data_IF_609502637247
#
_entry.id   IF_609502637247
#
_cell.length_a   1.000
_cell.length_b   1.000
_cell.length_c   1.000
_cell.angle_alpha   90.00
_cell.angle_beta   90.00
_cell.angle_gamma   90.00
#
_symmetry.space_group_name_H-M   'P 1'
#
loop_
_entity.id
_entity.type
_entity.pdbx_description
1 polymer ?
#
# COMPACT_ATOMS: atom_id res chain seq x y z
N UNK A 1 6.16 -17.18 13.20
CA UNK A 1 5.37 -16.26 14.69
C UNK A 1 5.34 -15.35 13.90
N UNK A 2 4.26 -15.04 13.05
CA UNK A 2 3.77 -13.63 12.73
C UNK A 2 3.28 -13.13 13.82
N UNK A 3 4.12 -11.80 14.67
CA UNK A 3 3.16 -10.74 15.12
C UNK A 3 3.15 -10.01 14.54
N UNK A 4 1.59 -10.27 14.53
CA UNK A 4 0.19 -9.61 14.11
C UNK A 4 0.11 -8.62 15.25
N UNK A 5 0.09 -7.35 15.86
CA UNK A 5 -0.50 -6.99 16.50
C UNK A 5 -1.93 -7.09 16.60
N UNK A 6 -2.10 -7.23 17.71
CA UNK A 6 -3.61 -7.86 17.45
C UNK A 6 -4.92 -7.13 17.91
N UNK A 7 -4.32 -5.20 17.47
CA UNK A 7 -5.11 -4.44 17.78
C UNK A 7 -4.79 -3.35 16.32
N UNK A 8 -4.46 -3.74 15.38
CA UNK A 8 -4.65 -3.00 14.35
C UNK A 8 -6.43 -2.62 13.59
N UNK A 9 -6.46 -1.29 13.43
CA UNK A 9 -7.56 -1.23 13.02
C UNK A 9 -7.78 -0.92 11.41
N UNK A 10 -7.02 -0.50 10.63
CA UNK A 10 -6.42 -0.34 9.10
C UNK A 10 -5.68 -0.48 8.55
N UNK A 11 -5.09 -1.28 7.76
CA UNK A 11 -4.09 -1.11 6.80
C UNK A 11 -4.42 -0.99 5.37
N UNK A 12 -3.29 -0.29 5.17
CA UNK A 12 -2.85 0.50 3.56
C UNK A 12 -2.03 -0.44 3.07
N UNK A 13 -2.04 -0.91 1.52
CA UNK A 13 -0.81 -1.11 0.91
C UNK A 13 -1.08 -0.17 -0.71
N UNK A 14 -0.28 0.21 -0.55
CA UNK A 14 -0.22 1.23 -1.77
C UNK A 14 0.91 0.53 -2.59
N UNK A 15 0.67 0.22 -4.24
CA UNK A 15 1.32 -0.25 -5.16
C UNK A 15 1.47 0.81 -5.94
N UNK A 16 2.55 1.30 -6.60
CA UNK A 16 3.02 2.14 -7.89
C UNK A 16 3.66 1.60 -8.49
N UNK A 17 3.51 1.82 -10.03
CA UNK A 17 4.43 1.55 -11.50
C UNK A 17 4.36 2.60 -12.20
N UNK A 18 5.45 2.58 -13.02
CA UNK A 18 5.73 3.78 -13.86
C UNK A 18 7.00 2.99 -14.84
N UNK A 19 6.61 3.19 -16.11
CA UNK A 19 7.74 2.81 -17.12
C UNK A 19 9.13 2.39 -16.85
N UNK A 20 9.64 2.74 -15.63
CA UNK A 20 11.35 2.44 -15.56
C UNK A 20 10.94 1.96 -13.80
N UNK A 21 9.85 1.91 -12.88
CA UNK A 21 9.88 0.93 -11.50
C UNK A 21 8.86 0.72 -11.31
N UNK A 22 8.64 0.32 -10.03
CA UNK A 22 7.31 -0.40 -9.90
C UNK A 22 8.30 -0.70 -8.07
N UNK A 23 7.02 -0.11 -7.05
CA UNK A 23 7.12 0.58 -5.79
C UNK A 23 6.28 -0.26 -5.09
N UNK A 24 5.97 -0.78 -3.84
CA UNK A 24 5.22 -1.14 -2.63
C UNK A 24 5.26 -0.32 -1.23
N UNK A 25 4.53 0.06 -0.96
CA UNK A 25 4.65 0.34 0.22
C UNK A 25 3.47 0.04 1.28
N UNK A 26 3.42 -0.23 2.69
CA UNK A 26 2.23 -0.64 3.37
C UNK A 26 2.57 0.35 4.52
N UNK A 27 1.15 0.37 5.13
CA UNK A 27 1.10 0.88 6.89
C UNK A 27 -0.09 0.06 7.19
N UNK A 28 -0.01 0.70 8.59
CA UNK A 28 -0.96 0.30 9.61
C UNK A 28 -1.45 1.07 10.88
N UNK A 29 -2.64 1.29 11.24
CA UNK A 29 -3.34 1.87 12.10
C UNK A 29 -3.92 1.24 13.43
N UNK A 30 -2.71 1.34 14.33
CA UNK A 30 -3.26 0.72 15.72
C UNK A 30 -3.50 1.80 16.61
N UNK A 31 -3.68 1.39 17.93
CA UNK A 31 -4.48 2.22 19.34
C UNK A 31 -3.07 2.72 19.53
N UNK A 32 -1.64 2.68 19.12
CA UNK A 32 -0.56 3.26 19.64
C UNK A 32 0.15 4.54 18.46
N UNK A 33 -0.66 4.12 17.30
CA UNK A 33 -0.12 5.04 16.21
C UNK A 33 -0.36 3.87 14.86
N UNK A 34 0.84 4.91 13.73
CA UNK A 34 0.72 4.55 12.36
C UNK A 34 1.70 3.98 12.28
N UNK A 35 2.12 2.57 11.87
CA UNK A 35 3.41 2.15 11.84
C UNK A 35 3.88 1.61 9.97
N UNK A 36 4.74 1.51 9.89
CA UNK A 36 5.06 1.10 8.18
C UNK A 36 5.72 0.19 8.11
N UNK A 37 5.51 -0.58 7.40
CA UNK A 37 5.42 -2.02 7.32
C UNK A 37 7.02 -1.92 6.40
N UNK A 38 7.94 -2.72 7.14
CA UNK A 38 9.24 -2.87 6.23
C UNK A 38 9.23 -3.79 5.20
N UNK A 39 8.93 -3.64 4.22
CA UNK A 39 8.58 -4.41 2.70
C UNK A 39 9.87 -5.15 2.85
N UNK A 40 10.86 -5.35 3.18
CA UNK A 40 12.53 -5.70 2.79
C UNK A 40 12.35 -6.94 4.11
N UNK A 41 12.14 -6.59 5.12
CA UNK A 41 11.71 -7.49 6.26
C UNK A 41 10.60 -8.33 5.56
N UNK A 42 9.87 -8.54 5.06
CA UNK A 42 8.83 -9.30 4.59
C UNK A 42 8.60 -9.46 3.22
N UNK A 43 9.93 -9.40 2.80
CA UNK A 43 10.17 -9.90 1.23
C UNK A 43 9.21 -10.91 0.61
N UNK A 44 8.92 -12.17 1.38
CA UNK A 44 7.80 -13.68 0.54
C UNK A 44 6.66 -12.93 0.46
N UNK A 45 6.28 -12.08 0.87
CA UNK A 45 4.94 -11.58 1.04
C UNK A 45 4.84 -10.48 -0.13
N UNK A 46 5.73 -9.66 -0.32
CA UNK A 46 6.02 -8.26 -1.14
C UNK A 46 6.60 -8.23 -2.19
N UNK A 47 7.30 -9.47 -2.56
CA UNK A 47 7.38 -9.60 -4.08
C UNK A 47 6.84 -9.84 -4.61
N UNK A 48 5.92 -11.36 -4.19
CA UNK A 48 4.76 -12.08 -4.98
C UNK A 48 3.91 -10.58 -5.57
N UNK A 49 3.11 -9.27 -4.47
CA UNK A 49 2.43 -8.54 -4.83
C UNK A 49 2.76 -8.01 -5.58
N UNK A 50 4.32 -7.05 -5.55
CA UNK A 50 4.58 -6.24 -6.67
C UNK A 50 4.71 -6.77 -7.64
N UNK A 51 5.07 -8.09 -8.02
CA UNK A 51 4.64 -8.64 -9.45
C UNK A 51 3.23 -8.65 -9.90
N UNK A 52 2.47 -9.06 -9.26
CA UNK A 52 0.84 -9.24 -9.26
C UNK A 52 0.28 -7.71 -9.48
N UNK A 53 0.86 -6.85 -8.90
CA UNK A 53 0.64 -5.78 -9.25
C UNK A 53 1.00 -5.12 -10.96
N UNK A 54 1.88 -5.31 -11.18
CA UNK A 54 2.59 -4.96 -12.77
C UNK A 54 1.72 -5.61 -13.66
N UNK A 55 1.42 -7.09 -13.02
CA UNK A 55 0.21 -7.64 -14.33
C UNK A 55 -1.22 -7.21 -14.15
N UNK A 56 -1.05 -6.78 -12.93
CA UNK A 56 -2.81 -6.19 -12.80
C UNK A 56 -2.77 -4.77 -13.71
N UNK A 57 -2.37 -3.69 -14.36
CA UNK A 57 -1.95 -2.84 -14.30
C UNK A 57 -1.97 -2.87 -15.95
N UNK A 58 -0.81 -3.94 -16.32
CA UNK A 58 -0.99 -4.96 -17.66
C UNK A 58 -2.36 -5.16 -18.26
N UNK A 59 -2.61 -6.28 -17.69
CA UNK A 59 -4.27 -6.34 -17.72
C UNK A 59 -5.43 -5.32 -17.63
N UNK A 60 -4.96 -4.67 -17.05
CA UNK A 60 -6.12 -3.15 -17.67
C UNK A 60 -5.39 -2.40 -18.55
N UNK A 61 -4.75 -2.78 -19.53
CA UNK A 61 -3.59 -1.58 -20.70
C UNK A 61 -3.11 -0.71 -20.23
N UNK A 62 -2.60 -0.89 -19.05
CA UNK A 62 -1.99 0.41 -18.29
C UNK A 62 -0.58 0.29 -18.57
N UNK A 63 0.45 1.68 -18.81
CA UNK A 63 1.87 1.61 -18.48
C UNK A 63 2.30 1.65 -16.97
N UNK A 64 1.15 2.39 -16.58
CA UNK A 64 1.49 3.40 -15.89
C UNK A 64 0.55 3.22 -14.39
N UNK A 65 0.33 3.11 -13.52
CA UNK A 65 -0.85 3.81 -12.47
C UNK A 65 -0.31 3.07 -10.99
N UNK A 66 -1.08 3.67 -9.90
CA UNK A 66 -1.01 3.36 -8.60
C UNK A 66 -2.03 2.87 -8.31
N UNK A 67 -2.29 1.88 -7.21
CA UNK A 67 -3.47 1.48 -6.74
C UNK A 67 -3.24 1.58 -5.03
N UNK A 68 -4.42 1.76 -4.70
CA UNK A 68 -4.56 1.53 -2.97
C UNK A 68 -5.56 0.63 -2.44
N UNK A 69 -4.73 -0.14 -1.68
CA UNK A 69 -5.82 -1.18 -1.11
C UNK A 69 -6.25 -1.10 -0.02
N UNK A 70 -6.92 -0.65 1.02
CA UNK A 70 -7.46 -0.59 2.45
C UNK A 70 -8.19 -1.52 2.82
N UNK A 71 -7.97 -2.61 3.91
CA UNK A 71 -8.29 -3.10 4.92
C UNK A 71 -8.86 -3.07 6.46
N UNK A 72 -10.16 -3.27 6.44
CA UNK A 72 -9.90 -3.10 8.28
C UNK A 72 -10.05 -4.19 8.79
N UNK A 73 -9.98 -4.34 10.46
CA UNK A 73 -9.95 -4.88 11.39
C UNK A 73 -10.97 -6.59 10.97
N UNK A 74 -11.79 -6.48 10.44
CA UNK A 74 -12.63 -7.25 9.76
C UNK A 74 -12.26 -8.08 8.59
N UNK A 75 -11.48 -7.73 7.85
CA UNK A 75 -11.19 -8.48 6.30
C UNK A 75 -12.04 -7.45 5.36
N UNK A 76 -12.86 -6.58 5.95
CA UNK A 76 -13.72 -5.85 4.79
C UNK A 76 -12.59 -5.04 3.44
N UNK A 77 -12.63 -4.59 2.81
CA UNK A 77 -11.27 -4.47 1.85
C UNK A 77 -12.02 -3.50 0.82
N UNK A 78 -11.36 -2.34 0.32
CA UNK A 78 -11.88 -1.46 -0.71
C UNK A 78 -10.21 -1.15 -1.75
N UNK A 79 -10.26 -1.54 -3.02
CA UNK A 79 -9.37 -1.41 -3.79
C UNK A 79 -9.23 -0.08 -4.41
N UNK A 80 -8.61 1.14 -4.69
CA UNK A 80 -9.08 2.07 -5.23
C UNK A 80 -7.80 2.18 -6.34
N UNK A 81 -8.38 2.77 -7.40
CA UNK A 81 -7.10 2.87 -8.70
C UNK A 81 -7.11 4.34 -9.24
N UNK A 82 -5.69 4.74 -9.67
CA UNK A 82 -5.41 5.64 -9.97
C UNK A 82 -4.30 5.84 -11.15
N UNK A 83 -4.46 6.73 -12.03
CA UNK A 83 -3.66 6.62 -13.53
C UNK A 83 -2.81 7.75 -13.97
N UNK A 84 -3.07 9.01 -13.30
CA UNK A 84 -2.78 10.23 -13.49
C UNK A 84 -1.95 10.89 -12.73
N UNK A 85 -2.14 10.82 -11.20
CA UNK A 85 -1.43 11.16 -10.14
C UNK A 85 -0.75 9.95 -9.65
N UNK A 86 0.77 9.90 -9.58
CA UNK A 86 1.13 8.71 -9.22
C UNK A 86 1.56 9.20 -8.40
N UNK A 87 1.75 10.51 -7.38
CA UNK A 87 1.73 10.87 -6.24
C UNK A 87 0.49 10.78 -5.08
N UNK A 88 -0.63 10.46 -5.70
CA UNK A 88 -1.66 9.93 -5.23
C UNK A 88 -1.71 9.07 -4.08
N UNK A 89 -2.33 8.96 -2.70
CA UNK A 89 -2.41 8.38 -2.02
C UNK A 89 -1.20 8.33 -1.06
N UNK A 90 -0.15 8.49 -1.31
CA UNK A 90 1.23 8.16 -1.10
C UNK A 90 1.18 8.02 0.86
N UNK A 91 2.07 6.98 1.02
CA UNK A 91 2.49 6.46 2.79
C UNK A 91 3.71 7.30 2.41
N UNK A 92 3.56 8.05 3.66
CA UNK A 92 5.23 8.76 4.69
C UNK A 92 5.14 8.80 5.87
N UNK A 93 6.08 9.11 6.68
CA UNK A 93 6.13 9.26 7.23
C UNK A 93 7.42 10.57 7.85
N UNK A 94 7.75 10.69 6.61
CA UNK A 94 8.89 12.20 6.75
C UNK A 94 8.09 12.79 5.96
N UNK A 95 8.51 14.62 6.52
CA UNK A 95 8.37 15.52 6.21
C UNK A 95 6.81 15.99 6.63
N UNK A 96 6.21 15.34 7.71
CA UNK A 96 5.01 15.70 8.79
C UNK A 96 3.88 14.21 8.16
N UNK A 97 4.38 13.89 7.08
CA UNK A 97 3.21 12.61 6.61
C UNK A 97 2.55 11.77 8.04
N UNK A 98 1.74 11.07 7.91
CA UNK A 98 1.38 10.55 9.06
C UNK A 98 1.30 9.02 8.84
N UNK A 99 1.94 8.84 7.75
CA UNK A 99 1.84 7.07 7.65
C UNK A 99 0.55 6.90 7.40
N UNK A 100 -0.53 7.56 6.91
CA UNK A 100 -1.99 7.03 6.43
C UNK A 100 -1.87 7.34 4.93
N UNK A 101 -2.67 6.86 4.11
CA UNK A 101 -2.89 7.11 2.89
C UNK A 101 -3.25 8.64 2.12
N UNK A 102 -2.29 9.77 1.87
CA UNK A 102 -2.98 10.96 1.83
C UNK A 102 -4.40 10.87 0.64
N UNK A 103 -5.45 11.47 1.40
CA UNK A 103 -6.75 11.95 0.22
C UNK A 103 -7.86 10.86 0.84
N UNK A 104 -7.56 9.83 2.16
CA UNK A 104 -8.39 8.72 2.55
C UNK A 104 -8.72 9.71 4.20
N UNK A 105 -8.52 10.92 4.34
CA UNK A 105 -9.38 11.19 5.61
C UNK A 105 -10.17 12.42 5.39
#
# INVERSE_FOLDING_TARGET
MMDVEPHWEKAYLRFSCNSSAAEIKASFVSETGVEIIDVLKYKDFFQPVNMNGQELLAALGKIKGVFLLVIDANFDYEINFEYQDMNRWKISKLAGGTGVSEGII
#
